data_IF_836133753207
#
_entry.id   IF_836133753207
#
_cell.length_a   1.000
_cell.length_b   1.000
_cell.length_c   1.000
_cell.angle_alpha   90.00
_cell.angle_beta   90.00
_cell.angle_gamma   90.00
#
_symmetry.space_group_name_H-M   'P 1'
#
loop_
_entity.id
_entity.type
_entity.pdbx_description
1 polymer ?
#
# COMPACT_ATOMS: atom_id res chain seq x y z
N UNK A 1 23.14 -28.79 -27.25
CA UNK A 1 22.67 -28.06 -27.74
C UNK A 1 21.70 -26.76 -26.64
N UNK A 2 22.26 -26.21 -25.87
CA UNK A 2 21.47 -24.94 -25.42
C UNK A 2 19.94 -24.84 -25.77
N UNK A 3 18.85 -24.36 -25.22
CA UNK A 3 18.56 -23.76 -23.92
C UNK A 3 17.37 -23.73 -23.57
N UNK A 4 16.72 -24.00 -22.63
CA UNK A 4 15.70 -23.16 -21.15
C UNK A 4 15.19 -22.59 -22.27
N UNK A 5 13.31 -22.48 -21.79
CA UNK A 5 13.04 -21.63 -21.35
C UNK A 5 11.92 -22.76 -20.56
N UNK A 6 12.01 -22.83 -18.92
CA UNK A 6 10.92 -23.21 -17.99
C UNK A 6 9.71 -22.25 -18.28
N UNK A 7 8.71 -22.52 -18.73
CA UNK A 7 6.98 -22.13 -18.53
C UNK A 7 7.11 -21.22 -17.03
N UNK A 8 8.05 -20.37 -16.69
CA UNK A 8 6.72 -19.97 -15.32
C UNK A 8 5.53 -19.13 -15.79
N UNK A 9 4.84 -20.33 -14.98
CA UNK A 9 3.53 -20.25 -14.85
C UNK A 9 3.06 -19.20 -14.72
N UNK A 10 1.71 -18.86 -14.85
CA UNK A 10 1.16 -17.59 -14.58
C UNK A 10 1.21 -17.07 -13.47
N UNK A 11 1.62 -17.00 -12.48
CA UNK A 11 1.47 -17.03 -11.25
C UNK A 11 3.57 -16.50 -10.88
N UNK A 12 3.90 -15.19 -10.99
CA UNK A 12 4.76 -15.12 -10.56
C UNK A 12 5.01 -13.77 -9.69
N UNK A 13 3.43 -13.24 -9.38
CA UNK A 13 2.69 -11.71 -8.67
C UNK A 13 2.01 -12.12 -8.14
N UNK A 14 2.12 -12.35 -7.02
CA UNK A 14 0.40 -12.75 -5.89
C UNK A 14 -0.09 -12.13 -5.67
N UNK A 15 -0.81 -10.83 -6.80
CA UNK A 15 -1.71 -10.15 -6.81
C UNK A 15 -3.27 -10.49 -7.41
N UNK A 16 -3.34 -11.51 -7.00
CA UNK A 16 -4.82 -11.82 -6.97
C UNK A 16 -5.71 -10.83 -6.18
N UNK A 17 -6.13 -10.09 -7.20
CA UNK A 17 -7.23 -8.88 -6.90
C UNK A 17 -8.21 -9.16 -6.07
N UNK A 18 -8.82 -10.69 -5.53
CA UNK A 18 -9.63 -11.10 -4.87
C UNK A 18 -8.85 -11.34 -3.24
N UNK A 19 -8.83 -10.11 -2.49
CA UNK A 19 -7.96 -10.25 -0.65
C UNK A 19 -7.52 -9.29 -0.54
N UNK A 20 -6.34 -8.78 -1.43
CA UNK A 20 -5.22 -7.42 -1.57
C UNK A 20 -5.80 -6.29 -1.57
N UNK A 21 -6.91 -5.91 -2.25
CA UNK A 21 -7.16 -4.78 -3.38
C UNK A 21 -7.30 -3.41 -2.17
N UNK A 22 -7.70 -3.21 -0.96
CA UNK A 22 -7.10 -2.26 0.06
C UNK A 22 -6.13 -2.05 0.59
N UNK A 23 -5.09 -2.36 -0.15
CA UNK A 23 -3.78 -2.20 0.53
C UNK A 23 -3.00 -1.93 -0.71
N UNK A 24 -3.43 -2.20 -1.72
CA UNK A 24 -2.80 -2.24 -3.35
C UNK A 24 -2.45 -0.90 -3.55
N UNK A 25 -1.51 -0.78 -4.31
CA UNK A 25 -1.60 0.56 -5.18
C UNK A 25 -2.32 0.90 -6.34
N UNK A 26 -3.26 2.38 -6.51
CA UNK A 26 -3.97 2.09 -7.62
C UNK A 26 -3.52 2.21 -8.91
N UNK A 27 -1.91 2.29 -9.27
CA UNK A 27 -1.66 2.21 -10.46
C UNK A 27 -1.44 0.51 -10.53
N UNK A 28 -1.59 -0.69 -9.74
CA UNK A 28 -1.82 -1.88 -9.78
C UNK A 28 -3.01 -2.21 -10.89
N UNK A 29 -3.75 -1.52 -10.70
CA UNK A 29 -5.39 -2.40 -10.96
C UNK A 29 -5.73 -2.07 -12.53
N UNK A 30 -4.93 -1.02 -13.26
CA UNK A 30 -4.68 -1.54 -14.37
C UNK A 30 -4.35 -2.93 -15.17
N UNK A 31 -5.05 -3.54 -15.47
CA UNK A 31 -5.09 -5.14 -15.56
C UNK A 31 -4.45 -4.95 -17.42
N UNK A 32 -4.50 -4.28 -18.01
CA UNK A 32 -3.65 -4.30 -19.45
C UNK A 32 -3.41 -2.30 -19.73
N UNK A 33 -1.91 -2.43 -20.30
CA UNK A 33 -1.61 -1.06 -20.24
C UNK A 33 -1.40 -1.10 -21.97
N UNK A 34 -1.76 0.36 -22.61
CA UNK A 34 -1.53 0.35 -23.68
C UNK A 34 -0.34 -0.78 -24.88
N UNK A 35 0.59 -1.00 -24.67
CA UNK A 35 1.41 -1.72 -24.98
C UNK A 35 1.63 -2.96 -24.98
N UNK A 36 0.23 -3.66 -24.18
CA UNK A 36 -0.21 -5.44 -24.16
C UNK A 36 0.99 -5.80 -22.72
N UNK A 37 1.33 -4.88 -22.14
CA UNK A 37 1.91 -5.24 -20.48
C UNK A 37 0.91 -4.70 -19.42
N UNK A 38 0.63 -6.12 -18.39
CA UNK A 38 0.12 -5.98 -16.95
C UNK A 38 1.05 -4.95 -16.26
N UNK A 39 0.80 -4.45 -15.41
CA UNK A 39 1.23 -3.49 -14.46
C UNK A 39 1.79 -4.45 -13.38
N UNK A 40 2.97 -3.90 -13.59
CA UNK A 40 3.83 -5.17 -12.48
C UNK A 40 4.27 -4.11 -10.94
N UNK A 41 4.10 -4.70 -9.83
CA UNK A 41 4.43 -4.37 -8.36
C UNK A 41 6.10 -3.49 -8.42
N UNK A 42 5.90 -2.72 -8.10
CA UNK A 42 7.37 -2.05 -7.59
C UNK A 42 7.69 -1.74 -6.75
N UNK A 43 9.13 -0.98 -6.00
CA UNK A 43 9.37 -0.29 -4.42
C UNK A 43 7.99 0.69 -4.66
N UNK A 44 7.20 1.44 -5.24
CA UNK A 44 7.00 2.45 -4.51
C UNK A 44 5.74 1.94 -4.26
N UNK A 45 5.08 0.51 -5.20
CA UNK A 45 4.01 0.18 -4.97
C UNK A 45 3.59 -0.61 -3.56
N UNK A 46 4.63 -0.92 -2.89
CA UNK A 46 5.05 -1.66 -1.78
C UNK A 46 5.14 -0.69 -0.42
N UNK A 47 5.90 0.77 -1.10
CA UNK A 47 5.20 1.83 -0.09
C UNK A 47 4.20 2.08 0.05
N UNK A 48 3.73 2.28 -0.46
CA UNK A 48 1.78 2.64 -0.76
C UNK A 48 1.35 1.58 0.09
N UNK A 49 1.32 0.34 -0.27
CA UNK A 49 1.00 -0.93 0.43
C UNK A 49 1.18 -0.82 2.13
N UNK A 50 2.30 -0.12 2.38
CA UNK A 50 3.03 -0.13 3.58
C UNK A 50 2.30 0.66 4.67
N UNK A 51 1.85 1.71 4.09
CA UNK A 51 1.37 2.97 4.32
C UNK A 51 -0.43 2.47 4.82
N UNK A 52 -0.57 1.75 3.89
CA UNK A 52 -2.01 0.53 4.19
C UNK A 52 -2.42 -0.29 5.71
N UNK A 53 -1.00 -0.82 5.92
CA UNK A 53 -0.26 -1.95 6.74
C UNK A 53 0.17 -1.05 7.94
N UNK A 54 0.43 -0.03 8.16
CA UNK A 54 0.68 1.26 9.15
C UNK A 54 -0.45 1.50 9.61
N UNK A 55 -1.47 2.33 9.22
CA UNK A 55 -2.78 2.51 8.91
C UNK A 55 -3.27 0.88 10.39
N UNK A 56 -3.34 0.03 9.57
CA UNK A 56 -4.00 -1.02 10.25
C UNK A 56 -3.49 -0.99 11.18
N UNK A 57 -2.28 -1.62 11.85
CA UNK A 57 -1.90 -1.61 13.13
C UNK A 57 -2.18 -0.48 14.11
N UNK A 58 -1.51 0.75 13.65
CA UNK A 58 -1.70 1.65 14.56
C UNK A 58 -3.40 2.09 15.27
N UNK A 59 -4.39 1.62 14.15
CA UNK A 59 -5.88 1.90 14.25
C UNK A 59 -6.58 0.64 14.24
N UNK A 60 -5.97 -0.73 14.47
CA UNK A 60 -6.51 -2.23 14.51
C UNK A 60 -7.85 -2.39 13.48
N UNK A 61 -7.80 -1.26 12.14
CA UNK A 61 -8.74 -1.14 11.30
C UNK A 61 -8.38 -1.39 9.96
N UNK A 62 -8.74 -2.58 9.38
CA UNK A 62 -8.24 -2.18 7.29
C UNK A 62 -8.73 -1.08 6.55
N UNK A 63 -7.91 -0.82 5.67
CA UNK A 63 -7.81 0.68 4.78
C UNK A 63 -9.45 0.06 4.19
N UNK A 64 -9.92 1.02 4.11
CA UNK A 64 -11.48 1.32 3.97
C UNK A 64 -12.54 0.62 4.89
N UNK A 65 -12.27 0.08 5.66
CA UNK A 65 -13.22 -0.67 6.67
C UNK A 65 -15.11 -0.51 6.66
N UNK A 66 -14.85 1.07 6.14
CA UNK A 66 -16.42 1.30 5.99
C UNK A 66 -17.04 1.31 4.73
N UNK A 67 -16.24 0.37 3.85
CA UNK A 67 -16.62 0.22 2.24
C UNK A 67 -17.21 -0.96 2.08
N UNK A 68 -18.19 -1.60 1.93
CA UNK A 68 -19.06 -2.53 2.08
C UNK A 68 -18.72 -3.65 1.42
N UNK A 69 -17.72 -3.61 0.33
CA UNK A 69 -17.20 -4.43 -0.71
C UNK A 69 -16.04 -3.99 -1.83
N UNK A 70 -14.94 -5.31 -2.01
CA UNK A 70 -14.22 -4.70 -2.69
C UNK A 70 -14.49 -4.31 -4.43
N UNK A 71 -15.41 -3.96 -4.48
CA UNK A 71 -15.91 -3.36 -5.98
C UNK A 71 -15.72 -1.66 -5.45
N UNK A 72 -16.84 -1.36 -4.47
CA UNK A 72 -16.96 -0.49 -3.84
C UNK A 72 -15.40 0.39 -3.39
N UNK A 73 -14.59 -0.44 -3.19
CA UNK A 73 -12.99 -0.25 -3.11
C UNK A 73 -12.17 0.64 -4.26
N UNK A 74 -12.39 -0.34 -5.13
CA UNK A 74 -11.76 -0.13 -6.74
C UNK A 74 -12.43 0.88 -7.26
N UNK A 75 -13.80 1.37 -7.27
CA UNK A 75 -14.57 2.29 -7.27
C UNK A 75 -13.36 3.62 -6.57
N UNK A 76 -13.43 3.52 -5.60
CA UNK A 76 -12.70 4.79 -4.85
C UNK A 76 -11.22 4.98 -4.88
N UNK A 77 -10.88 3.36 -5.77
CA UNK A 77 -9.19 3.41 -5.88
C UNK A 77 -9.33 4.20 -7.58
N UNK A 78 -10.33 3.89 -8.42
CA UNK A 78 -10.43 4.84 -9.56
C UNK A 78 -10.31 6.21 -9.31
N UNK A 79 -11.06 6.64 -8.23
CA UNK A 79 -11.58 7.82 -8.26
C UNK A 79 -10.23 8.72 -7.69
N UNK A 80 -8.90 7.79 -7.08
CA UNK A 80 -8.23 8.62 -6.02
C UNK A 80 -8.60 8.82 -4.76
N UNK A 81 -9.58 7.81 -4.76
CA UNK A 81 -9.65 8.24 -2.73
C UNK A 81 -9.46 7.48 -1.95
N UNK A 82 -8.21 7.79 -1.48
CA UNK A 82 -7.05 7.73 -0.05
C UNK A 82 -8.80 7.72 1.41
N UNK A 83 -8.75 6.24 2.00
CA UNK A 83 -8.68 6.20 3.30
C UNK A 83 -9.41 7.24 4.28
N UNK A 84 -10.45 7.73 4.62
CA UNK A 84 -10.78 9.43 5.22
C UNK A 84 -10.19 9.35 6.83
N UNK A 85 -8.88 10.48 6.88
CA UNK A 85 -9.26 10.75 7.96
C UNK A 85 -10.08 10.73 9.10
N UNK A 86 -11.39 11.28 8.79
CA UNK A 86 -12.53 10.96 9.78
C UNK A 86 -12.63 10.14 10.62
N UNK A 87 -12.40 8.64 9.46
CA UNK A 87 -12.81 7.78 9.90
C UNK A 87 -11.80 6.50 10.59
N UNK A 88 -10.27 6.87 11.29
CA UNK A 88 -9.45 6.65 11.86
C UNK A 88 -9.05 7.80 13.11
N UNK A 89 -9.67 8.37 13.74
CA UNK A 89 -9.27 9.31 14.47
C UNK A 89 -8.33 9.03 15.78
N UNK A 90 -8.15 7.92 16.15
CA UNK A 90 -7.48 7.72 17.37
C UNK A 90 -5.59 7.60 16.41
N UNK A 91 -5.57 7.87 15.34
CA UNK A 91 -3.81 7.83 15.16
C UNK A 91 -3.68 9.32 15.15
N UNK A 92 -2.91 9.26 15.39
CA UNK A 92 -1.97 10.56 15.54
C UNK A 92 -1.84 11.28 14.56
N UNK A 93 -1.45 12.59 14.33
CA UNK A 93 -0.81 13.19 13.12
C UNK A 93 0.24 13.07 12.64
N UNK A 94 1.25 12.97 13.17
CA UNK A 94 2.62 12.57 12.50
C UNK A 94 2.50 11.36 12.09
N UNK A 95 1.72 10.43 12.41
CA UNK A 95 1.51 9.13 11.69
C UNK A 95 0.85 9.34 10.44
N UNK A 96 -0.17 10.10 10.73
CA UNK A 96 -1.18 10.44 9.26
C UNK A 96 -0.59 10.81 8.59
N UNK A 97 0.06 11.46 8.55
CA UNK A 97 1.17 12.52 7.35
C UNK A 97 1.64 11.66 6.62
N UNK A 98 2.19 11.07 7.37
CA UNK A 98 3.40 10.12 6.95
C UNK A 98 2.63 9.11 6.13
N UNK A 99 1.83 8.60 6.56
CA UNK A 99 0.81 7.63 5.70
C UNK A 99 -0.03 8.33 4.47
N UNK A 100 -0.28 9.59 4.61
CA UNK A 100 -0.30 10.19 3.25
C UNK A 100 0.49 10.43 2.48
N UNK A 101 2.09 10.76 2.96
CA UNK A 101 3.12 10.28 2.15
C UNK A 101 2.90 9.53 1.55
N UNK A 102 3.23 8.41 2.11
CA UNK A 102 3.06 6.70 1.74
C UNK A 102 1.68 6.62 0.09
N UNK A 103 0.64 7.65 0.53
CA UNK A 103 0.05 7.56 -0.75
C UNK A 103 -0.12 8.05 -1.46
N UNK A 104 0.89 9.39 -1.78
CA UNK A 104 0.93 10.03 -3.38
C UNK A 104 0.18 9.60 -4.19
N UNK A 105 -0.15 10.23 -4.77
CA UNK A 105 -0.39 9.70 -6.37
C UNK A 105 0.12 9.35 -7.30
N UNK A 106 0.89 10.22 -7.47
CA UNK A 106 2.47 9.78 -8.40
C UNK A 106 3.31 9.47 -7.59
N UNK A 107 3.77 7.89 -7.87
CA UNK A 107 4.41 7.01 -7.06
C UNK A 107 5.96 7.45 -6.87
N UNK A 108 6.52 8.50 -7.46
CA UNK A 108 7.66 9.14 -7.64
C UNK A 108 8.00 10.33 -5.98
N UNK A 109 6.21 10.59 -5.83
CA UNK A 109 6.31 11.42 -4.57
C UNK A 109 5.98 10.38 -2.91
N UNK A 110 6.38 9.36 -3.18
CA UNK A 110 6.36 8.61 -2.38
C UNK A 110 7.47 8.65 -1.41
N UNK A 111 7.58 8.13 -0.57
CA UNK A 111 8.61 8.31 0.29
C UNK A 111 9.61 6.93 -0.09
N UNK A 112 10.84 7.22 0.23
CA UNK A 112 11.98 6.24 0.17
C UNK A 112 11.81 5.19 1.18
N UNK A 113 12.44 3.72 1.01
CA UNK A 113 12.32 2.54 1.94
C UNK A 113 12.91 2.91 2.75
N UNK A 114 14.19 3.66 3.04
CA UNK A 114 15.36 4.62 4.18
C UNK A 114 14.45 4.79 4.94
N UNK A 115 13.29 6.25 4.50
CA UNK A 115 12.47 7.03 4.71
C UNK A 115 11.23 6.24 5.87
N UNK A 116 10.86 5.65 5.45
CA UNK A 116 9.52 4.16 6.12
C UNK A 116 10.51 3.82 7.16
N UNK A 117 11.96 3.15 7.27
CA UNK A 117 12.91 2.63 8.09
C UNK A 117 13.24 3.42 9.15
N UNK A 118 13.17 4.62 8.81
CA UNK A 118 13.39 5.78 9.82
C UNK A 118 12.34 5.64 10.46
N UNK A 119 10.93 5.77 10.26
CA UNK A 119 9.54 6.65 10.72
C UNK A 119 9.62 4.91 11.92
N UNK A 120 9.66 3.89 11.49
CA UNK A 120 9.50 2.61 12.06
C UNK A 120 10.41 2.66 13.30
N UNK A 121 12.18 3.03 12.86
CA UNK A 121 12.45 2.83 14.18
C UNK A 121 12.43 3.69 15.57
N UNK A 122 12.30 5.11 14.81
CA UNK A 122 12.12 6.36 15.51
C UNK A 122 10.61 5.66 16.58
N UNK A 123 9.67 5.39 16.16
CA UNK A 123 8.23 4.69 16.60
C UNK A 123 8.72 3.67 17.71
N UNK A 124 9.52 2.89 17.21
CA UNK A 124 10.32 1.70 18.06
C UNK A 124 11.20 2.12 19.23
N UNK A 125 12.12 3.20 19.14
CA UNK A 125 12.75 3.68 20.26
C UNK A 125 12.03 4.44 21.24
N UNK A 126 11.03 5.02 20.44
CA UNK A 126 10.12 5.97 21.91
C UNK A 126 9.41 5.25 22.65
N UNK A 127 8.77 3.99 22.14
CA UNK A 127 8.47 2.85 22.68
C UNK A 127 9.33 2.52 23.53
N UNK A 128 10.42 2.11 23.31
CA UNK A 128 11.58 1.67 24.33
C UNK A 128 12.20 2.32 25.53
N UNK A 129 12.10 4.00 25.15
CA UNK A 129 12.42 5.13 25.88
C UNK A 129 11.41 5.65 27.01
N UNK A 130 10.31 4.46 26.57
CA UNK A 130 9.14 4.93 27.82
C UNK A 130 8.87 3.58 29.05
N UNK A 131 9.47 2.90 28.69
CA UNK A 131 9.56 1.76 29.69
C UNK A 131 10.73 2.00 30.75
N UNK A 132 9.81 1.95 32.11
CA UNK A 132 9.99 2.38 33.14
C UNK A 132 11.04 1.83 33.97
#
# INVERSE_FOLDING_TARGET
MYSDVASASQASWTSNLKGNVRWMAPELLVLEREDGSSARPSEQSDIFSFGGIMLQVLTNKIPYYYLPNDAAIILAMHKLEKPSRSRYPVLPEIHWQFIEECWSTDPRDRPSTERADGVIRNAFYSLLSRTP
#
